data_IF_681754837558
#
_entry.id   IF_681754837558
#
_cell.length_a   1.000
_cell.length_b   1.000
_cell.length_c   1.000
_cell.angle_alpha   90.00
_cell.angle_beta   90.00
_cell.angle_gamma   90.00
#
_symmetry.space_group_name_H-M   'P 1'
#
loop_
_entity.id
_entity.type
_entity.pdbx_description
1 polymer ?
#
# COMPACT_ATOMS: atom_id res chain seq x y z
N UNK A 1 2.43 9.67 3.28
CA UNK A 1 1.42 10.39 3.33
C UNK A 1 0.14 9.59 4.33
N UNK A 2 0.02 8.25 3.80
CA UNK A 2 -1.30 8.41 4.86
C UNK A 2 -0.95 7.97 6.68
N UNK A 3 0.15 7.50 6.42
CA UNK A 3 0.90 7.29 8.28
C UNK A 3 0.60 8.84 9.00
N UNK A 4 1.22 9.63 8.18
CA UNK A 4 0.75 11.39 8.86
C UNK A 4 -1.15 11.32 8.95
N UNK A 5 -1.77 10.63 7.82
CA UNK A 5 -3.03 11.13 8.04
C UNK A 5 -3.68 10.17 9.15
N UNK A 6 -3.12 8.86 9.67
CA UNK A 6 -3.57 7.99 10.67
C UNK A 6 -3.31 8.77 12.38
N UNK A 7 -1.90 9.26 11.74
CA UNK A 7 -1.54 10.16 13.09
C UNK A 7 -2.35 11.13 13.47
N UNK A 8 -2.47 12.15 12.75
CA UNK A 8 -3.52 13.15 12.95
C UNK A 8 -5.02 12.63 12.94
N UNK A 9 -5.45 11.78 12.61
CA UNK A 9 -6.97 10.80 13.24
C UNK A 9 -6.66 10.02 14.29
N UNK A 10 -5.15 9.82 14.83
CA UNK A 10 -4.81 9.16 16.40
C UNK A 10 -5.56 10.55 17.42
N UNK A 11 -4.71 11.51 16.87
CA UNK A 11 -5.12 12.88 17.41
C UNK A 11 -6.50 13.38 17.38
N UNK A 12 -7.30 12.34 17.23
CA UNK A 12 -8.64 12.85 17.10
C UNK A 12 -9.34 14.30 15.77
N UNK A 13 -8.22 14.24 14.84
CA UNK A 13 -8.38 14.94 13.50
C UNK A 13 -9.72 14.60 12.87
N UNK A 14 -10.74 15.79 12.83
CA UNK A 14 -11.33 15.59 11.28
C UNK A 14 -11.18 15.29 10.07
N UNK A 15 -11.64 14.67 9.51
CA UNK A 15 -11.07 14.39 7.55
C UNK A 15 -11.11 15.60 6.62
N UNK A 16 -11.61 16.63 7.33
CA UNK A 16 -11.46 18.35 6.53
C UNK A 16 -10.30 18.68 6.73
N UNK A 17 -9.93 18.42 8.51
CA UNK A 17 -8.54 18.91 8.46
C UNK A 17 -7.49 18.16 8.22
N UNK A 18 -7.83 17.24 8.32
CA UNK A 18 -6.43 16.36 7.85
C UNK A 18 -6.62 16.24 6.05
N UNK A 19 -7.50 16.92 5.24
CA UNK A 19 -7.35 16.79 4.07
C UNK A 19 -6.53 18.17 3.92
N UNK A 20 -7.14 19.37 4.92
CA UNK A 20 -5.96 20.89 4.12
C UNK A 20 -4.68 20.33 5.04
N UNK A 21 -4.61 20.07 5.86
CA UNK A 21 -3.13 19.73 6.18
C UNK A 21 -2.10 18.98 5.70
N UNK A 22 -2.76 17.65 4.78
CA UNK A 22 -2.01 16.93 3.69
C UNK A 22 -1.97 17.02 2.15
N UNK A 23 -2.97 18.33 1.97
CA UNK A 23 -3.75 19.00 0.57
C UNK A 23 -4.49 17.93 -0.11
N UNK A 24 -4.86 17.01 0.20
CA UNK A 24 -5.68 15.89 -0.13
C UNK A 24 -7.05 15.90 -0.64
N UNK A 25 -7.82 15.48 -1.63
CA UNK A 25 -9.12 15.87 -1.70
C UNK A 25 -9.75 15.07 -0.59
N UNK A 26 -10.58 16.24 0.39
CA UNK A 26 -11.61 15.53 1.37
C UNK A 26 -12.26 14.26 1.39
N UNK A 27 -12.46 14.01 0.04
CA UNK A 27 -13.49 12.67 -0.15
C UNK A 27 -12.29 11.61 -0.25
N UNK A 28 -11.19 11.25 -0.46
CA UNK A 28 -10.08 10.75 -0.42
C UNK A 28 -10.20 10.29 1.01
N UNK A 29 -9.92 11.63 2.07
CA UNK A 29 -9.35 11.51 3.30
C UNK A 29 -10.82 11.04 4.03
N UNK A 30 -11.73 11.40 4.00
CA UNK A 30 -13.02 10.59 4.12
C UNK A 30 -13.14 9.35 4.06
N UNK A 31 -13.16 8.41 3.10
CA UNK A 31 -12.66 6.99 3.04
C UNK A 31 -11.39 6.69 4.27
N UNK A 32 -10.50 7.31 3.86
CA UNK A 32 -9.01 7.01 5.44
C UNK A 32 -9.78 6.81 6.31
N UNK A 33 -10.62 7.83 6.76
CA UNK A 33 -11.37 7.93 7.75
C UNK A 33 -12.43 6.60 8.20
N UNK A 34 -13.44 6.63 7.30
CA UNK A 34 -14.05 5.29 7.45
C UNK A 34 -13.53 3.95 7.81
N UNK A 35 -12.00 3.74 7.31
CA UNK A 35 -11.17 2.46 7.21
C UNK A 35 -11.28 2.50 8.79
N UNK A 36 -9.76 3.37 9.14
CA UNK A 36 -9.32 3.62 10.39
C UNK A 36 -9.92 3.46 11.40
N UNK A 37 -11.79 3.84 11.62
CA UNK A 37 -12.55 3.65 12.57
C UNK A 37 -13.35 2.21 12.54
N UNK A 38 -12.93 1.40 11.58
CA UNK A 38 -13.39 0.25 11.22
C UNK A 38 -12.21 -1.09 11.47
N UNK A 39 -11.09 -0.98 11.23
CA UNK A 39 -10.40 -1.80 11.52
C UNK A 39 -8.68 -1.19 11.97
N UNK A 40 -8.60 0.23 12.79
CA UNK A 40 -7.75 0.74 13.26
C UNK A 40 -6.30 1.06 12.06
N UNK A 41 -5.37 1.97 12.60
CA UNK A 41 -4.32 2.43 12.07
C UNK A 41 -3.35 1.73 10.81
N UNK A 42 -3.55 0.45 10.77
CA UNK A 42 -3.06 -0.68 10.34
C UNK A 42 -3.82 -0.91 8.83
N UNK A 43 -5.26 -0.69 8.44
CA UNK A 43 -6.05 -0.42 7.77
C UNK A 43 -5.69 0.63 6.45
N UNK A 44 -5.05 1.45 7.40
CA UNK A 44 -4.93 2.94 6.78
C UNK A 44 -3.65 2.61 6.43
N UNK A 45 -2.98 2.17 6.42
CA UNK A 45 -1.19 2.03 5.80
C UNK A 45 -1.51 0.81 4.64
N UNK A 46 -2.47 -0.14 4.88
CA UNK A 46 -2.89 -1.25 4.09
C UNK A 46 -3.97 -0.28 2.63
N UNK A 47 -4.14 0.97 2.86
CA UNK A 47 -5.16 1.57 2.08
C UNK A 47 -4.42 1.91 0.49
N UNK A 48 -4.03 0.73 0.30
CA UNK A 48 -3.12 1.50 -1.65
C UNK A 48 -3.04 -0.43 -2.48
N UNK A 49 -3.51 -1.02 -1.63
CA UNK A 49 -3.74 -2.44 -1.65
C UNK A 49 -4.59 -2.93 -2.25
N UNK A 50 -4.77 -2.88 -3.54
CA UNK A 50 -5.98 -2.90 -4.38
C UNK A 50 -6.42 -4.92 -3.92
N UNK A 51 -7.68 -4.92 -3.23
CA UNK A 51 -7.81 -5.76 -3.22
C UNK A 51 -8.20 -6.55 -4.22
N UNK A 52 -7.19 -7.37 -4.94
CA UNK A 52 -6.95 -7.65 -6.16
C UNK A 52 -6.27 -8.98 -6.13
N UNK A 53 -6.64 -10.51 -5.40
CA UNK A 53 -5.80 -11.46 -5.52
C UNK A 53 -4.50 -11.76 -4.55
N UNK A 54 -3.74 -10.42 -3.98
CA UNK A 54 -2.32 -10.44 -3.26
C UNK A 54 -2.42 -10.08 -2.41
N UNK A 55 -2.43 -10.23 -1.46
CA UNK A 55 -2.04 -9.31 -0.24
C UNK A 55 -0.26 -8.79 -0.10
N UNK A 56 -0.35 -7.57 0.85
CA UNK A 56 1.14 -6.60 0.67
C UNK A 56 2.43 -7.37 0.63
N UNK A 57 2.07 -8.06 2.22
CA UNK A 57 3.30 -8.87 2.05
C UNK A 57 3.72 -9.98 1.19
N UNK A 58 3.04 -10.39 -0.04
CA UNK A 58 3.09 -11.24 -0.93
C UNK A 58 3.73 -10.71 -2.37
N UNK A 59 3.19 -9.00 -2.46
CA UNK A 59 3.60 -8.53 -3.18
C UNK A 59 5.16 -7.95 -3.11
N UNK A 60 5.41 -7.70 -1.93
CA UNK A 60 6.69 -6.88 -1.22
C UNK A 60 7.40 -8.08 -1.10
N UNK A 61 7.01 -9.24 -1.17
CA UNK A 61 7.92 -10.49 -1.03
C UNK A 61 8.34 -11.13 -2.33
N UNK A 62 7.71 -11.43 -3.42
CA UNK A 62 7.52 -11.27 -4.80
C UNK A 62 8.50 -9.99 -5.56
N UNK A 63 8.61 -8.90 -4.88
CA UNK A 63 9.06 -7.40 -5.45
C UNK A 63 10.59 -7.60 -4.99
N UNK A 64 11.05 -8.03 -3.95
CA UNK A 64 11.84 -8.31 -3.13
C UNK A 64 12.99 -9.46 -3.65
N UNK A 65 12.48 -11.01 -4.12
CA UNK A 65 12.73 -11.94 -3.99
C UNK A 65 13.93 -11.17 -5.60
N UNK A 66 12.77 -10.71 -6.61
CA UNK A 66 13.51 -10.48 -7.73
C UNK A 66 14.59 -9.12 -7.83
N UNK A 67 14.37 -8.43 -6.86
CA UNK A 67 14.98 -6.91 -7.39
C UNK A 67 16.34 -7.09 -6.24
N UNK A 68 16.48 -7.98 -4.93
CA UNK A 68 17.24 -7.90 -4.17
C UNK A 68 18.43 -9.51 -4.43
N UNK A 69 17.51 -10.22 -4.21
CA UNK A 69 17.77 -11.95 -4.41
C UNK A 69 18.43 -12.18 -6.15
N UNK A 70 17.78 -11.12 -6.99
CA UNK A 70 17.81 -11.77 -8.24
C UNK A 70 16.98 -12.89 -8.43
N UNK A 71 16.11 -13.19 -7.96
CA UNK A 71 15.39 -14.05 -8.61
C UNK A 71 14.89 -14.53 -9.85
N UNK A 72 14.65 -14.76 -10.90
CA UNK A 72 13.87 -14.94 -12.26
C UNK A 72 12.31 -14.54 -11.95
N UNK A 73 12.09 -13.45 -12.79
CA UNK A 73 10.40 -13.13 -12.91
C UNK A 73 9.50 -14.21 -12.90
N UNK A 74 10.24 -15.58 -13.82
CA UNK A 74 8.74 -16.70 -13.82
C UNK A 74 9.11 -17.28 -12.42
N UNK A 75 10.19 -17.53 -12.33
CA UNK A 75 10.36 -18.38 -11.03
C UNK A 75 9.21 -17.62 -9.63
N UNK A 76 9.75 -16.06 -9.59
CA UNK A 76 8.58 -15.43 -8.64
C UNK A 76 7.62 -15.59 -8.84
N UNK A 77 6.92 -15.42 -10.29
CA UNK A 77 5.76 -15.80 -10.40
C UNK A 77 4.55 -16.93 -9.57
N UNK A 78 5.62 -18.33 -10.20
CA UNK A 78 5.55 -19.36 -9.55
C UNK A 78 5.72 -19.42 -8.02
N UNK A 79 6.43 -18.95 -7.57
CA UNK A 79 6.93 -19.27 -6.04
C UNK A 79 5.55 -18.27 -5.41
N UNK A 80 5.46 -17.49 -5.38
CA UNK A 80 4.20 -16.23 -4.94
C UNK A 80 2.66 -15.98 -5.28
N UNK A 81 2.70 -17.13 -6.83
CA UNK A 81 1.50 -17.23 -7.22
C UNK A 81 1.03 -16.04 -8.01
N UNK A 82 1.89 -15.33 -8.55
CA UNK A 82 1.41 -13.89 -9.57
C UNK A 82 1.13 -14.37 -10.40
N UNK A 83 -0.39 -14.38 -10.77
CA UNK A 83 -0.85 -14.75 -12.17
C UNK A 83 -0.31 -14.07 -13.67
N UNK A 84 0.32 -12.63 -13.16
CA UNK A 84 0.81 -11.93 -14.43
C UNK A 84 2.17 -10.99 -14.64
N UNK A 85 3.09 -11.07 -15.16
CA UNK A 85 4.26 -10.46 -15.50
C UNK A 85 4.09 -9.11 -15.10
N UNK A 86 2.73 -8.63 -15.30
CA UNK A 86 3.16 -6.65 -15.74
C UNK A 86 2.62 -6.72 -14.10
N UNK A 87 1.83 -7.27 -13.56
CA UNK A 87 1.82 -6.96 -11.89
C UNK A 87 3.34 -7.28 -10.75
N UNK A 88 4.18 -8.09 -11.42
CA UNK A 88 5.55 -8.45 -11.06
C UNK A 88 6.12 -6.92 -10.93
N UNK A 89 6.37 -6.92 -12.36
CA UNK A 89 7.32 -5.54 -13.01
C UNK A 89 6.87 -4.52 -12.30
N UNK A 90 5.60 -3.92 -11.95
CA UNK A 90 5.11 -2.74 -11.65
C UNK A 90 6.00 -2.65 -10.41
N UNK A 91 5.47 -3.82 -9.19
CA UNK A 91 5.97 -4.02 -7.69
C UNK A 91 7.08 -3.83 -7.74
N UNK A 92 8.06 -4.57 -8.75
CA UNK A 92 9.49 -5.06 -9.00
C UNK A 92 10.27 -2.98 -8.99
N UNK A 93 9.62 -2.22 -10.10
CA UNK A 93 9.81 -0.74 -9.94
C UNK A 93 9.62 0.13 -8.56
N UNK A 94 8.50 0.05 -8.49
CA UNK A 94 7.98 0.71 -7.22
C UNK A 94 8.72 0.11 -5.86
N UNK A 95 9.57 -1.36 -5.69
CA UNK A 95 10.27 -1.62 -4.59
C UNK A 95 11.90 -0.94 -5.15
N UNK A 96 12.09 -0.21 -6.33
CA UNK A 96 13.48 0.46 -6.91
C UNK A 96 13.20 1.82 -6.60
N UNK A 97 12.21 2.74 -6.26
CA UNK A 97 11.61 4.21 -6.32
C UNK A 97 11.56 4.19 -4.39
N UNK A 98 11.36 3.24 -3.94
CA UNK A 98 11.88 3.61 -2.36
C UNK A 98 13.11 3.18 -1.49
N UNK A 99 13.62 4.67 -1.77
CA UNK A 99 15.14 4.30 -1.15
C UNK A 99 15.24 5.51 -0.70
#
# INVERSE_FOLDING_TARGET
MRERAADLFAQGRGYVSVARVLGVPAKAVRRWRRRYRAVGRESLLGMGETPGKYGFEARLAAARAVVGDGMAKPEAMRGFGVANMASLDNWCRLCRGEG
#
